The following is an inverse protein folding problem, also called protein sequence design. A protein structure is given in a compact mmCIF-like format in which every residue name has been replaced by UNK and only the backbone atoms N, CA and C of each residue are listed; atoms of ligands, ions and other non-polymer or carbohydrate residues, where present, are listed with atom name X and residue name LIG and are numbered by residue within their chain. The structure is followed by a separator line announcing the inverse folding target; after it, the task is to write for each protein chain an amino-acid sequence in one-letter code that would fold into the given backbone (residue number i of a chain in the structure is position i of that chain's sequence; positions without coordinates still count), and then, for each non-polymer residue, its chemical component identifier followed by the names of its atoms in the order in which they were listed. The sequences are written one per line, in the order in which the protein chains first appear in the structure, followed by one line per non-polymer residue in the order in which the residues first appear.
data_IF_764094645275
#
_entry.id   IF_764094645275
#
_cell.length_a   1.000
_cell.length_b   1.000
_cell.length_c   1.000
_cell.angle_alpha   90.00
_cell.angle_beta   90.00
_cell.angle_gamma   90.00
#
_symmetry.space_group_name_H-M   'P 1'
#
loop_
_entity.id
_entity.type
_entity.pdbx_description
1 polymer ?
#
# COMPACT_ATOMS: atom_id res chain seq x y z
N UNK A 1 1.11 18.54 60.75
CA UNK A 1 0.69 17.95 59.57
C UNK A 1 -0.46 18.72 58.65
N UNK A 2 -0.26 18.83 57.51
CA UNK A 2 0.31 18.34 56.13
C UNK A 2 1.04 19.83 55.47
N UNK A 3 2.22 19.46 54.29
CA UNK A 3 3.06 20.45 53.58
C UNK A 3 1.96 20.56 52.23
N UNK A 4 1.33 21.55 51.83
CA UNK A 4 0.74 21.43 50.85
C UNK A 4 1.71 21.44 49.65
N UNK A 5 2.19 20.63 48.97
CA UNK A 5 3.25 20.58 47.46
C UNK A 5 2.12 21.17 46.47
N UNK A 6 2.27 22.11 45.79
CA UNK A 6 1.86 22.52 44.76
C UNK A 6 2.49 21.35 43.61
N UNK A 7 1.87 20.70 43.21
CA UNK A 7 2.40 19.52 42.19
C UNK A 7 1.66 20.27 41.01
N UNK A 8 2.35 21.57 40.09
CA UNK A 8 2.44 21.55 38.81
C UNK A 8 2.73 20.19 37.66
N UNK A 9 1.61 19.38 37.13
CA UNK A 9 1.50 18.68 36.67
C UNK A 9 1.47 19.17 34.95
N UNK A 10 2.77 19.28 34.39
CA UNK A 10 2.95 19.54 33.57
C UNK A 10 2.14 19.32 32.43
N UNK A 11 1.70 20.20 31.98
CA UNK A 11 0.06 19.95 30.50
C UNK A 11 1.04 19.02 29.64
N UNK A 12 0.84 17.87 29.87
CA UNK A 12 1.54 16.97 28.41
C UNK A 12 0.42 17.63 27.04
N UNK A 13 0.72 18.16 26.65
CA UNK A 13 0.64 19.06 25.30
C UNK A 13 1.41 18.17 24.44
N UNK A 14 1.04 17.36 23.42
CA UNK A 14 -0.04 17.61 21.99
C UNK A 14 -0.47 16.56 21.42
N UNK A 15 -1.90 16.35 21.32
CA UNK A 15 -2.46 14.96 21.32
C UNK A 15 -2.30 14.05 19.23
N UNK A 16 -0.95 15.00 18.59
CA UNK A 16 -0.94 14.46 17.83
C UNK A 16 0.79 14.54 17.21
N UNK A 17 0.60 13.12 16.59
CA UNK A 17 2.24 12.08 15.95
C UNK A 17 1.94 13.11 14.84
N UNK A 18 3.03 14.23 14.34
CA UNK A 18 3.54 14.66 13.12
C UNK A 18 3.66 13.65 12.14
N UNK A 19 4.24 12.30 12.82
CA UNK A 19 4.91 11.44 11.77
C UNK A 19 3.39 10.52 11.03
N UNK A 20 2.54 10.71 12.12
CA UNK A 20 1.18 9.75 11.46
C UNK A 20 0.62 10.29 10.09
N UNK A 21 1.02 11.32 10.19
CA UNK A 21 0.07 12.54 8.64
C UNK A 21 1.17 12.58 7.21
N UNK A 22 2.07 11.33 7.02
CA UNK A 22 2.37 11.48 5.73
C UNK A 22 1.60 11.24 4.46
N UNK A 23 0.39 10.95 4.81
CA UNK A 23 -1.08 10.75 3.21
C UNK A 23 -1.10 12.21 3.47
N UNK A 24 -0.31 12.95 2.75
CA UNK A 24 -0.87 13.65 1.85
C UNK A 24 -2.18 13.34 1.17
N UNK A 25 -3.39 13.85 0.99
CA UNK A 25 -4.60 13.41 0.67
C UNK A 25 -4.51 14.62 -0.66
N UNK A 26 -4.51 13.56 -1.39
CA UNK A 26 -4.71 14.25 -2.99
C UNK A 26 -6.10 14.19 -3.45
N UNK A 27 -6.69 14.99 -3.60
CA UNK A 27 -8.42 15.26 -4.07
C UNK A 27 -8.12 15.66 -5.27
N UNK A 28 -8.37 14.88 -6.31
CA UNK A 28 -9.09 13.55 -6.11
C UNK A 28 -7.83 12.63 -5.78
N UNK A 29 -8.31 11.54 -5.36
CA UNK A 29 -6.93 10.58 -5.10
C UNK A 29 -6.57 9.92 -6.69
N UNK A 30 -5.14 9.57 -6.61
CA UNK A 30 -4.09 9.51 -7.78
C UNK A 30 -4.76 7.80 -8.12
N UNK A 31 -5.54 6.86 -7.16
CA UNK A 31 -5.80 5.47 -7.58
C UNK A 31 -6.83 5.06 -6.66
N UNK A 32 -8.12 4.66 -6.93
CA UNK A 32 -8.81 3.72 -6.17
C UNK A 32 -8.23 2.95 -4.98
N UNK A 33 -9.00 2.86 -3.68
CA UNK A 33 -8.87 1.82 -2.64
C UNK A 33 -9.78 0.76 -2.67
N UNK A 34 -9.25 -0.44 -3.15
CA UNK A 34 -10.41 -1.59 -2.86
C UNK A 34 -9.76 -2.22 -1.48
N UNK A 35 -11.02 -2.42 -0.71
CA UNK A 35 -11.28 -3.07 0.32
C UNK A 35 -10.93 -4.37 0.53
N UNK A 36 -10.92 -5.22 -0.37
CA UNK A 36 -10.94 -6.58 -0.93
C UNK A 36 -10.32 -6.76 -2.07
N UNK A 37 -9.67 -8.04 -2.23
CA UNK A 37 -9.26 -8.06 -4.03
C UNK A 37 -10.72 -8.79 -4.93
N UNK A 38 -10.80 -8.02 -5.96
CA UNK A 38 -11.71 -8.59 -6.73
C UNK A 38 -11.83 -9.86 -7.75
N UNK A 39 -12.86 -10.04 -7.83
CA UNK A 39 -11.64 -11.37 -9.18
C UNK A 39 -11.77 -11.25 -10.74
N UNK A 40 -10.54 -11.12 -10.80
CA UNK A 40 -9.89 -10.64 -11.95
C UNK A 40 -9.85 -12.06 -13.51
N UNK A 41 -9.19 -11.53 -14.49
CA UNK A 41 -9.17 -12.61 -15.45
C UNK A 41 -7.63 -13.38 -15.52
N UNK A 42 -6.76 -12.45 -13.95
CA UNK A 42 -5.39 -13.10 -13.62
C UNK A 42 -5.22 -14.98 -13.92
N UNK A 43 -4.23 -14.89 -14.59
CA UNK A 43 -3.74 -16.89 -14.58
C UNK A 43 -2.42 -16.88 -14.41
N UNK A 44 -1.93 -18.20 -13.77
CA UNK A 44 -0.75 -18.31 -13.66
C UNK A 44 -0.09 -19.51 -14.66
N UNK A 45 -0.85 -19.51 -15.76
CA UNK A 45 -0.80 -19.95 -16.94
C UNK A 45 0.39 -19.41 -17.71
N UNK A 46 1.56 -20.17 -18.20
CA UNK A 46 3.07 -19.75 -18.38
C UNK A 46 4.02 -18.59 -17.78
N UNK A 47 3.27 -18.60 -16.67
CA UNK A 47 4.28 -18.30 -15.37
C UNK A 47 4.93 -18.89 -14.66
N UNK A 48 5.87 -18.61 -14.43
CA UNK A 48 7.12 -19.29 -13.13
C UNK A 48 6.39 -19.26 -11.77
N UNK A 49 7.56 -19.56 -10.82
CA UNK A 49 7.27 -19.46 -9.17
C UNK A 49 7.61 -18.19 -9.37
N UNK A 50 6.61 -17.10 -8.83
CA UNK A 50 6.59 -15.62 -8.36
C UNK A 50 5.76 -15.24 -7.82
N UNK A 51 5.47 -14.09 -7.01
CA UNK A 51 4.47 -13.00 -7.40
C UNK A 51 4.45 -11.76 -8.19
N UNK A 52 3.46 -12.12 -8.90
CA UNK A 52 2.52 -11.34 -10.09
C UNK A 52 1.36 -9.86 -9.78
N UNK A 53 1.82 -9.10 -10.38
CA UNK A 53 1.01 -8.13 -10.51
C UNK A 53 -0.23 -8.11 -11.14
N UNK A 54 -1.27 -7.83 -10.45
CA UNK A 54 -2.86 -7.79 -11.50
C UNK A 54 -3.29 -6.29 -11.96
N UNK A 55 -2.49 -6.00 -13.31
CA UNK A 55 -2.86 -4.46 -13.90
C UNK A 55 -4.64 -4.65 -14.13
N UNK A 56 -5.44 -5.50 -13.86
CA UNK A 56 -6.82 -4.82 -14.08
C UNK A 56 -7.30 -4.28 -12.80
N UNK A 57 -6.50 -4.73 -11.93
CA UNK A 57 -6.94 -3.82 -10.29
C UNK A 57 -5.79 -2.50 -10.05
N UNK A 58 -4.88 -2.10 -10.98
CA UNK A 58 -4.08 -1.46 -11.09
C UNK A 58 -2.64 -1.74 -10.36
N UNK A 59 -2.85 -3.02 -9.70
CA UNK A 59 -1.59 -3.28 -9.23
C UNK A 59 -1.84 -2.90 -7.40
N UNK A 60 -2.78 -3.19 -7.58
CA UNK A 60 -3.20 -2.98 -5.79
C UNK A 60 -3.24 -4.55 -5.59
N UNK A 61 -3.62 -5.47 -6.47
CA UNK A 61 -3.49 -7.13 -5.59
C UNK A 61 -2.28 -7.17 -6.11
N UNK A 62 -2.21 -8.47 -5.94
CA UNK A 62 -0.69 -9.33 -6.69
C UNK A 62 -0.94 -10.75 -6.25
N UNK A 63 -0.68 -11.89 -7.14
CA UNK A 63 -0.75 -13.39 -6.96
C UNK A 63 0.36 -14.16 -6.60
N UNK A 64 0.07 -15.07 -5.81
CA UNK A 64 1.18 -15.69 -5.88
C UNK A 64 1.35 -17.15 -6.68
N UNK A 65 1.99 -17.27 -7.86
CA UNK A 65 2.05 -18.53 -9.10
C UNK A 65 3.27 -19.77 -8.25
N UNK A 66 2.92 -20.69 -7.94
CA UNK A 66 3.26 -22.06 -8.14
C UNK A 66 3.07 -23.20 -9.01
N UNK A 67 3.98 -24.23 -9.75
CA UNK A 67 3.57 -24.87 -10.02
C UNK A 67 2.30 -24.43 -11.40
N UNK A 68 2.70 -23.31 -12.10
CA UNK A 68 1.91 -22.85 -13.06
C UNK A 68 0.05 -22.90 -12.11
N UNK A 69 -0.12 -22.90 -11.13
CA UNK A 69 -1.45 -22.60 -10.23
C UNK A 69 -1.36 -21.45 -9.12
N UNK A 70 -2.63 -20.76 -9.34
CA UNK A 70 -2.62 -19.47 -8.57
C UNK A 70 -2.93 -20.17 -7.17
N UNK A 71 -1.76 -19.90 -5.86
CA UNK A 71 -2.08 -19.93 -4.65
C UNK A 71 -2.30 -18.99 -3.54
N UNK A 72 -1.80 -18.10 -3.81
CA UNK A 72 -2.22 -17.07 -2.72
C UNK A 72 -2.83 -15.63 -3.96
N UNK A 73 -3.76 -14.99 -3.52
CA UNK A 73 -4.04 -13.92 -3.95
C UNK A 73 -4.27 -12.58 -3.02
N UNK A 74 -3.31 -11.82 -2.97
CA UNK A 74 -3.06 -10.44 -2.16
C UNK A 74 -3.36 -9.53 -2.26
N UNK A 75 -4.08 -8.51 -0.97
CA UNK A 75 -4.17 -6.84 -1.37
C UNK A 75 -2.75 -6.33 -0.67
N UNK A 76 -2.48 -5.53 -1.25
CA UNK A 76 -1.68 -4.27 -1.04
C UNK A 76 -2.16 -3.72 0.06
N UNK A 77 -1.12 -2.65 1.19
CA UNK A 77 -2.08 -1.53 1.75
C UNK A 77 -2.71 -0.45 1.41
N UNK A 78 -3.82 0.22 1.89
CA UNK A 78 -3.75 1.35 1.64
C UNK A 78 -2.81 2.39 0.96
N UNK A 79 -3.16 3.10 -0.59
CA UNK A 79 -2.21 3.67 -0.77
C UNK A 79 -0.65 3.35 -1.14
N UNK A 80 -0.40 1.76 -1.22
CA UNK A 80 0.83 1.02 -1.94
C UNK A 80 0.36 0.42 -3.62
N UNK A 81 1.35 0.14 -3.89
CA UNK A 81 1.14 -0.44 -5.04
C UNK A 81 2.25 -1.89 -4.96
N UNK A 82 1.47 -3.06 -6.01
CA UNK A 82 2.77 -4.24 -5.83
C UNK A 82 3.66 -3.37 -7.19
N UNK A 83 4.65 -3.93 -6.86
CA UNK A 83 5.47 -4.15 -7.86
C UNK A 83 6.46 -5.52 -8.21
N UNK A 84 5.84 -6.17 -9.56
CA UNK A 84 6.49 -7.34 -9.71
C UNK A 84 8.18 -7.25 -9.94
N UNK A 85 8.59 -6.19 -10.88
CA UNK A 85 10.62 -5.95 -10.45
C UNK A 85 11.02 -6.43 -9.03
N UNK A 86 10.07 -5.59 -8.08
CA UNK A 86 10.98 -5.62 -7.02
C UNK A 86 10.07 -7.01 -5.78
N UNK A 87 9.58 -7.49 -6.00
CA UNK A 87 8.38 -8.00 -5.30
C UNK A 87 8.10 -7.18 -4.07
N UNK A 88 7.71 -6.40 -4.25
CA UNK A 88 7.39 -5.10 -3.24
C UNK A 88 6.23 -4.42 -3.11
N UNK A 89 5.54 -3.66 -2.12
CA UNK A 89 4.36 -3.00 -2.55
C UNK A 89 5.10 -1.29 -2.37
N UNK A 90 5.36 -0.48 -3.11
CA UNK A 90 5.50 0.70 -3.10
C UNK A 90 4.13 1.84 -2.88
N UNK A 91 4.79 2.75 -1.88
CA UNK A 91 3.63 4.00 -2.17
C UNK A 91 3.93 4.53 -3.33
N UNK A 92 2.46 5.11 -3.91
CA UNK A 92 2.34 5.25 -4.86
C UNK A 92 2.50 6.54 -5.45
N UNK A 93 3.00 7.65 -4.42
CA UNK A 93 3.65 9.09 -4.15
C UNK A 93 5.12 8.40 -4.99
N UNK A 94 5.91 7.56 -4.52
CA UNK A 94 6.81 7.31 -4.59
C UNK A 94 7.61 6.93 -6.26
N UNK A 95 5.86 6.08 -7.20
CA UNK A 95 5.95 5.97 -8.24
C UNK A 95 5.65 6.40 -9.02
N UNK A 96 4.53 7.79 -8.84
CA UNK A 96 4.35 9.13 -9.79
C UNK A 96 6.10 9.64 -9.93
N UNK A 97 6.87 10.08 -9.15
CA UNK A 97 7.90 10.59 -9.56
C UNK A 97 9.14 9.84 -9.84
N UNK A 98 8.63 8.35 -10.55
CA UNK A 98 9.99 7.89 -11.23
C UNK A 98 9.10 6.84 -12.04
N UNK A 99 7.73 6.77 -12.56
CA UNK A 99 6.96 6.21 -13.22
C UNK A 99 5.49 6.73 -13.78
N UNK A 100 5.67 7.06 -14.81
CA UNK A 100 4.31 7.82 -15.43
C UNK A 100 3.39 6.87 -15.42
N UNK A 101 2.26 7.15 -14.60
CA UNK A 101 1.14 6.50 -14.20
C UNK A 101 -0.12 5.93 -15.66
N UNK A 102 0.19 6.46 -16.60
CA UNK A 102 -0.35 6.70 -17.96
C UNK A 102 0.87 4.90 -18.62
N UNK A 103 1.80 5.20 -18.38
CA UNK A 103 3.07 3.86 -19.01
C UNK A 103 2.66 2.39 -18.03
N UNK A 104 1.40 1.88 -18.31
CA UNK A 104 1.34 1.06 -17.76
C UNK A 104 2.44 -0.51 -17.76
N UNK A 105 3.63 0.31 -18.75
CA UNK A 105 4.96 -0.78 -18.89
C UNK A 105 6.03 -1.20 -17.83
N UNK A 106 5.21 -0.15 -16.56
CA UNK A 106 6.48 -1.00 -15.63
C UNK A 106 5.85 -1.31 -14.47
N UNK A 107 5.33 -1.38 -14.24
CA UNK A 107 4.27 -2.32 -13.14
C UNK A 107 4.07 -3.89 -13.45
#
# INVERSE_FOLDING_TARGET
MRYGRALATALSQVPYDYYHVLHLPHDPPLYPVLEKAPPTEFTCAGRTRGYYADVHTGCQVYHFCWRHRLVSTDLCANGTLFNEQFQVSWLYFFLSSIFNPRSKKFF
#
